data_IF_208988333279
#
_entry.id   IF_208988333279
#
_cell.length_a   1.000
_cell.length_b   1.000
_cell.length_c   1.000
_cell.angle_alpha   90.00
_cell.angle_beta   90.00
_cell.angle_gamma   90.00
#
_symmetry.space_group_name_H-M   'P 1'
#
loop_
_entity.id
_entity.type
_entity.pdbx_description
1 polymer ?
#
# COMPACT_ATOMS: atom_id res chain seq x y z
N UNK A 1 38.65 -10.54 18.93
CA UNK A 1 37.36 -9.89 18.11
C UNK A 1 36.64 -10.41 19.19
N UNK A 2 36.31 -9.39 20.53
CA UNK A 2 35.23 -9.07 20.49
C UNK A 2 34.06 -9.57 19.18
N UNK A 3 32.96 -10.92 19.61
CA UNK A 3 31.66 -10.44 19.00
C UNK A 3 30.51 -9.59 19.38
N UNK A 4 30.12 -8.95 18.02
CA UNK A 4 29.29 -7.81 18.09
C UNK A 4 28.05 -8.52 18.85
N UNK A 5 27.62 -7.94 20.01
CA UNK A 5 26.55 -8.41 20.99
C UNK A 5 25.29 -7.54 20.16
N UNK A 6 25.29 -7.03 19.38
CA UNK A 6 24.38 -6.03 18.37
C UNK A 6 24.44 -6.57 17.00
N UNK A 7 23.04 -7.55 16.46
CA UNK A 7 22.89 -7.34 15.15
C UNK A 7 22.67 -6.31 14.66
N UNK A 8 23.37 -5.92 13.56
CA UNK A 8 23.47 -4.67 12.84
C UNK A 8 21.77 -4.59 12.27
N UNK A 9 21.42 -5.68 11.15
CA UNK A 9 20.04 -5.81 10.96
C UNK A 9 19.32 -5.12 11.61
N UNK A 10 18.68 -5.69 12.87
CA UNK A 10 17.79 -5.52 14.06
C UNK A 10 17.89 -4.09 14.77
N UNK A 11 19.05 -3.15 13.91
CA UNK A 11 18.94 -1.93 14.87
C UNK A 11 18.25 -0.83 13.82
N UNK A 12 17.50 -0.60 14.63
CA UNK A 12 16.09 0.52 13.88
C UNK A 12 16.77 1.46 13.05
N UNK A 13 16.14 1.68 11.73
CA UNK A 13 16.85 3.13 11.22
C UNK A 13 16.32 3.91 11.58
N UNK A 14 17.40 5.14 11.98
CA UNK A 14 17.37 6.38 12.40
C UNK A 14 16.94 7.28 11.46
N UNK A 15 16.74 7.11 10.28
CA UNK A 15 15.68 7.52 9.18
C UNK A 15 15.70 9.08 8.82
N UNK A 16 17.05 9.89 9.26
CA UNK A 16 17.38 11.03 9.01
C UNK A 16 18.95 11.46 8.31
N UNK A 17 18.47 12.14 7.21
CA UNK A 17 20.34 12.45 7.21
C UNK A 17 21.10 13.50 7.89
N UNK A 18 21.77 13.46 8.14
CA UNK A 18 22.67 14.72 8.99
C UNK A 18 22.78 16.16 8.44
N UNK A 19 22.87 17.29 8.59
CA UNK A 19 23.15 18.21 8.57
C UNK A 19 21.85 18.77 7.16
N UNK A 20 20.55 18.22 7.29
CA UNK A 20 19.36 19.07 6.47
C UNK A 20 19.49 20.41 6.42
N UNK A 21 19.38 20.76 5.47
CA UNK A 21 19.08 22.66 5.66
C UNK A 21 19.52 23.37 6.71
N UNK A 22 20.72 24.01 7.11
CA UNK A 22 20.86 24.42 7.91
C UNK A 22 20.25 25.56 7.63
N UNK A 23 20.49 26.17 9.21
CA UNK A 23 19.55 27.21 9.32
C UNK A 23 20.69 28.13 10.03
N UNK A 24 21.19 29.97 9.58
CA UNK A 24 21.84 30.73 10.23
C UNK A 24 22.56 30.72 11.25
N UNK A 25 24.01 30.39 10.43
CA UNK A 25 25.29 30.17 10.88
C UNK A 25 26.04 28.87 11.10
N UNK A 26 24.97 27.75 11.10
CA UNK A 26 25.37 26.77 10.61
C UNK A 26 24.90 25.96 11.94
N UNK A 27 24.80 26.05 13.00
CA UNK A 27 24.25 25.12 14.26
C UNK A 27 23.16 24.42 14.04
N UNK A 28 22.96 25.01 13.64
CA UNK A 28 21.19 24.27 13.31
C UNK A 28 21.26 24.00 12.16
N UNK A 29 20.30 22.85 11.64
CA UNK A 29 19.85 21.73 11.26
C UNK A 29 17.78 21.73 11.42
N UNK A 30 17.27 21.08 10.06
CA UNK A 30 15.85 20.70 9.90
C UNK A 30 15.96 19.39 10.40
N UNK A 31 15.28 18.81 11.54
CA UNK A 31 15.23 17.49 12.14
C UNK A 31 14.45 16.57 11.02
N UNK A 32 14.16 15.23 12.04
CA UNK A 32 13.09 14.54 11.41
C UNK A 32 11.66 14.51 11.71
N UNK A 33 11.34 15.53 12.61
CA UNK A 33 10.17 15.81 13.15
C UNK A 33 9.64 16.69 12.91
N UNK A 34 8.39 17.39 12.31
CA UNK A 34 7.54 18.66 12.37
C UNK A 34 7.15 18.68 13.84
N UNK A 35 7.13 20.32 13.93
CA UNK A 35 6.93 20.74 15.51
C UNK A 35 5.04 20.66 15.36
N UNK A 36 4.35 20.34 16.01
CA UNK A 36 2.52 20.04 16.06
C UNK A 36 2.07 21.46 15.56
N UNK A 37 1.22 21.05 14.91
CA UNK A 37 0.71 21.87 14.00
C UNK A 37 1.57 23.19 13.05
N UNK A 38 2.16 22.71 12.83
CA UNK A 38 3.32 23.39 12.00
C UNK A 38 3.82 22.71 10.99
N UNK A 39 4.19 23.31 9.68
CA UNK A 39 4.52 22.34 8.60
C UNK A 39 6.45 22.74 8.59
N UNK A 40 7.09 23.69 9.93
CA UNK A 40 8.43 23.70 10.36
C UNK A 40 8.65 22.11 11.20
N UNK A 41 9.86 22.00 10.51
CA UNK A 41 10.61 20.82 11.32
C UNK A 41 11.27 21.41 12.59
N UNK A 42 11.64 21.00 13.87
CA UNK A 42 12.04 20.87 14.62
C UNK A 42 13.61 20.69 14.33
N UNK A 43 13.86 22.32 14.75
CA UNK A 43 15.61 22.21 14.61
C UNK A 43 16.27 21.54 15.63
N UNK A 44 17.54 20.80 14.89
CA UNK A 44 18.19 20.03 15.67
C UNK A 44 19.75 20.58 15.73
N UNK A 45 20.39 20.02 16.45
CA UNK A 45 22.62 20.56 15.83
C UNK A 45 22.53 19.47 14.59
N UNK A 46 23.68 20.19 14.06
CA UNK A 46 23.84 19.88 12.54
C UNK A 46 24.87 18.68 12.50
N UNK A 47 25.06 18.36 13.74
CA UNK A 47 25.88 17.10 13.61
C UNK A 47 24.96 15.85 13.80
N UNK A 48 23.62 16.30 14.05
CA UNK A 48 22.82 15.26 14.34
C UNK A 48 21.95 14.77 13.21
N UNK A 49 21.52 13.48 13.45
CA UNK A 49 22.04 12.56 13.45
C UNK A 49 23.49 12.08 13.46
N UNK A 50 24.13 11.19 14.26
CA UNK A 50 25.35 10.89 13.89
C UNK A 50 25.73 9.80 12.90
N UNK A 51 26.73 9.76 12.21
CA UNK A 51 27.05 9.15 11.76
C UNK A 51 26.48 7.16 11.62
N UNK A 52 26.48 6.48 11.14
CA UNK A 52 25.82 4.97 11.16
C UNK A 52 26.79 4.37 11.93
N UNK A 53 28.13 4.52 11.71
CA UNK A 53 29.34 3.85 12.23
C UNK A 53 29.30 4.30 13.85
N UNK A 54 29.52 5.53 13.65
CA UNK A 54 29.16 6.06 15.46
C UNK A 54 28.52 5.83 16.38
N UNK A 55 27.14 5.80 15.78
CA UNK A 55 26.10 5.47 16.46
C UNK A 55 25.83 3.94 16.53
N UNK A 56 26.24 2.62 15.98
CA UNK A 56 26.77 1.67 16.14
C UNK A 56 27.47 1.51 16.90
N UNK A 57 28.84 1.58 16.74
CA UNK A 57 30.08 1.59 18.37
C UNK A 57 29.79 2.19 19.35
N UNK A 58 28.81 2.77 19.67
CA UNK A 58 28.33 3.65 21.09
C UNK A 58 27.19 2.76 21.63
N UNK A 59 26.02 2.29 20.51
CA UNK A 59 25.39 1.11 21.00
C UNK A 59 25.90 -0.28 21.31
N UNK A 60 26.97 -1.16 20.54
CA UNK A 60 27.81 -1.94 20.97
C UNK A 60 27.88 -1.27 22.43
N UNK A 61 28.87 -0.42 22.93
CA UNK A 61 29.14 0.07 23.92
C UNK A 61 28.56 -0.39 24.92
N UNK A 62 27.23 0.35 25.02
CA UNK A 62 26.06 0.34 26.11
C UNK A 62 25.53 -0.89 26.40
N UNK A 63 25.27 -1.64 24.97
CA UNK A 63 24.86 -2.63 25.05
C UNK A 63 25.36 -3.86 25.76
N UNK A 64 26.99 -3.71 25.88
CA UNK A 64 28.04 -4.54 26.21
C UNK A 64 27.69 -4.51 27.59
N UNK A 65 27.81 -3.18 28.25
CA UNK A 65 27.77 -2.58 29.36
C UNK A 65 26.10 -2.65 29.76
N UNK A 66 25.47 -2.86 29.36
CA UNK A 66 23.39 -3.33 30.22
C UNK A 66 23.06 -1.94 30.89
N UNK A 67 23.88 -1.20 30.14
CA UNK A 67 23.47 0.55 30.97
C UNK A 67 24.48 1.78 29.96
N UNK A 68 23.25 2.36 29.48
CA UNK A 68 24.13 3.96 29.27
C UNK A 68 23.97 4.59 30.30
N UNK A 69 24.68 5.27 30.87
CA UNK A 69 25.26 6.08 31.51
C UNK A 69 23.82 6.26 33.27
N UNK A 70 23.36 5.40 33.41
CA UNK A 70 22.57 4.86 34.23
C UNK A 70 21.13 4.31 33.92
N UNK A 71 20.90 4.81 32.61
CA UNK A 71 19.98 4.14 31.93
C UNK A 71 19.81 2.71 31.69
N UNK A 72 19.43 1.87 32.11
CA UNK A 72 19.42 0.23 31.53
C UNK A 72 18.52 -0.16 30.21
N UNK A 73 19.77 -0.62 29.39
CA UNK A 73 19.36 -0.64 28.29
C UNK A 73 19.83 -2.24 27.80
N UNK A 74 18.88 -2.73 26.89
CA UNK A 74 18.93 -4.34 26.63
C UNK A 74 18.43 -4.39 25.00
N UNK A 75 19.07 -4.96 24.18
CA UNK A 75 18.83 -5.32 22.95
C UNK A 75 18.70 -6.95 22.57
N UNK A 76 17.32 -7.11 22.48
CA UNK A 76 16.85 -8.25 22.51
C UNK A 76 17.03 -8.66 20.79
N UNK A 77 17.28 -10.22 20.50
CA UNK A 77 17.31 -10.58 19.33
C UNK A 77 15.65 -11.18 18.67
N UNK A 78 14.55 -11.35 19.63
CA UNK A 78 13.42 -11.49 19.12
C UNK A 78 12.77 -10.32 18.36
N UNK A 79 11.69 -11.05 18.08
CA UNK A 79 10.47 -10.04 16.61
C UNK A 79 9.10 -9.68 16.68
N UNK A 80 8.93 -9.64 18.32
CA UNK A 80 7.57 -8.93 19.28
C UNK A 80 8.04 -7.61 19.10
N UNK A 81 6.76 -6.97 19.19
CA UNK A 81 6.90 -5.89 19.41
C UNK A 81 7.26 -5.01 20.45
N UNK A 82 7.13 -5.51 21.51
CA UNK A 82 8.06 -5.62 23.10
C UNK A 82 9.67 -5.65 22.66
N UNK A 83 10.08 -6.41 21.62
CA UNK A 83 11.33 -6.63 21.29
C UNK A 83 11.64 -5.39 20.44
N UNK A 84 11.42 -5.09 19.85
CA UNK A 84 11.52 -3.36 18.82
C UNK A 84 11.22 -2.75 19.59
N UNK A 85 10.44 -2.28 20.42
CA UNK A 85 10.25 -1.27 21.11
C UNK A 85 11.13 -1.05 22.49
N UNK A 86 11.48 -2.38 22.78
CA UNK A 86 12.98 -2.01 23.47
C UNK A 86 14.19 -2.08 22.85
N UNK A 87 14.55 -2.19 21.46
CA UNK A 87 15.59 -2.05 20.60
C UNK A 87 15.69 -0.32 20.52
N UNK A 88 14.24 0.15 20.06
CA UNK A 88 13.90 1.53 20.06
C UNK A 88 14.57 2.36 21.04
N UNK A 89 14.06 2.01 21.91
CA UNK A 89 13.99 3.13 23.70
C UNK A 89 15.76 2.78 23.94
N UNK A 90 16.30 1.20 23.52
CA UNK A 90 18.11 1.78 23.66
C UNK A 90 18.63 2.76 22.91
N UNK A 91 18.09 2.68 21.40
CA UNK A 91 18.53 3.39 20.53
C UNK A 91 18.49 4.79 20.88
N UNK A 92 17.29 5.71 21.26
CA UNK A 92 17.35 6.85 21.52
C UNK A 92 17.49 6.87 23.14
N UNK A 93 17.95 6.00 23.98
CA UNK A 93 18.90 6.16 25.16
C UNK A 93 20.68 6.66 24.52
N UNK A 94 20.62 5.58 23.35
CA UNK A 94 21.97 5.39 22.80
C UNK A 94 22.34 7.31 22.08
N UNK A 95 21.44 7.55 21.22
CA UNK A 95 21.19 8.91 20.75
C UNK A 95 21.17 10.12 21.88
N UNK A 96 20.51 10.02 22.62
CA UNK A 96 20.95 11.36 24.03
C UNK A 96 22.03 10.99 24.27
N UNK A 97 22.76 9.93 24.83
CA UNK A 97 23.63 10.22 25.35
C UNK A 97 25.15 9.65 24.75
N UNK A 98 25.34 9.97 23.46
CA UNK A 98 26.22 9.58 22.40
C UNK A 98 27.78 10.28 22.82
N UNK A 99 27.63 11.60 23.57
CA UNK A 99 28.95 12.35 23.99
C UNK A 99 28.97 12.24 25.67
N UNK A 100 28.19 12.03 26.25
CA UNK A 100 27.98 12.36 27.33
C UNK A 100 26.69 12.44 27.93
N UNK A 101 26.73 12.37 29.63
CA UNK A 101 25.12 12.32 29.97
C UNK A 101 24.20 13.32 29.42
N UNK A 102 23.24 13.17 29.03
CA UNK A 102 22.11 14.05 28.32
C UNK A 102 22.95 15.09 27.35
N UNK A 103 24.17 14.80 26.82
CA UNK A 103 24.71 15.49 25.99
C UNK A 103 24.79 14.42 24.67
N UNK A 104 23.99 14.38 23.98
CA UNK A 104 23.79 13.97 22.29
C UNK A 104 22.58 14.62 21.36
N UNK A 105 22.48 13.38 20.92
CA UNK A 105 21.24 14.08 19.48
C UNK A 105 19.79 13.70 20.18
N UNK A 106 19.39 14.91 20.14
CA UNK A 106 17.76 14.89 20.76
C UNK A 106 17.20 13.72 19.85
N UNK A 107 15.76 13.43 20.41
CA UNK A 107 15.19 12.18 19.52
C UNK A 107 14.50 12.71 18.30
N UNK A 108 13.96 14.23 18.44
CA UNK A 108 13.63 14.79 16.93
C UNK A 108 14.56 14.68 15.79
N UNK A 109 15.50 14.33 16.22
CA UNK A 109 16.97 14.34 14.97
C UNK A 109 16.60 12.93 14.21
N UNK A 110 15.63 12.31 14.97
CA UNK A 110 15.71 10.84 13.83
C UNK A 110 13.60 10.69 13.97
N UNK A 111 13.57 9.62 13.69
CA UNK A 111 12.08 9.31 12.92
C UNK A 111 11.91 8.07 14.11
N UNK A 112 12.30 7.60 14.93
CA UNK A 112 12.71 6.79 16.34
C UNK A 112 11.17 6.42 16.95
N UNK A 113 10.85 8.10 17.35
CA UNK A 113 9.68 8.17 18.39
C UNK A 113 8.41 7.58 17.45
N UNK A 114 8.10 8.32 15.88
CA UNK A 114 7.37 7.62 15.00
C UNK A 114 7.53 6.28 15.07
N UNK A 115 8.64 5.38 15.03
CA UNK A 115 8.74 4.18 14.78
C UNK A 115 7.79 3.58 16.43
N UNK A 116 8.72 4.06 17.29
CA UNK A 116 8.12 3.68 18.85
C UNK A 116 6.64 3.80 18.91
N UNK A 117 6.26 4.61 17.99
CA UNK A 117 4.58 5.17 18.50
C UNK A 117 3.79 4.26 17.54
N UNK A 118 4.22 3.55 16.38
CA UNK A 118 4.03 2.73 15.34
C UNK A 118 3.43 2.10 16.17
N UNK A 119 4.53 1.11 16.77
CA UNK A 119 4.71 -0.37 17.12
C UNK A 119 3.84 -0.20 18.52
N UNK A 120 3.68 0.85 19.62
CA UNK A 120 2.55 0.87 20.45
C UNK A 120 1.22 1.47 20.13
N UNK A 121 1.25 1.50 18.31
CA UNK A 121 -0.30 1.64 18.49
C UNK A 121 -0.61 0.27 17.32
N UNK A 122 0.11 -0.43 17.55
CA UNK A 122 0.20 -2.00 16.70
C UNK A 122 0.15 -1.81 15.20
N UNK A 123 0.83 -0.90 14.70
CA UNK A 123 1.71 -0.59 13.58
C UNK A 123 2.87 -0.73 13.47
N UNK A 124 3.12 -1.82 12.58
CA UNK A 124 4.54 -2.70 12.54
C UNK A 124 5.00 -1.49 10.96
N UNK A 125 5.88 -0.79 11.41
CA UNK A 125 6.37 0.32 9.98
C UNK A 125 7.08 -0.86 8.68
N UNK A 126 7.26 -2.06 9.32
CA UNK A 126 7.85 -2.76 8.07
C UNK A 126 7.03 -3.35 7.61
N UNK A 127 5.62 -3.75 7.82
CA UNK A 127 4.70 -4.08 7.22
C UNK A 127 3.99 -2.75 6.54
N UNK A 128 4.75 -1.89 6.55
CA UNK A 128 3.90 -0.87 5.95
C UNK A 128 4.66 -0.84 3.87
N UNK A 129 3.34 -1.22 3.01
CA UNK A 129 3.61 -1.06 1.78
C UNK A 129 4.43 0.21 1.25
N UNK A 130 5.67 -0.61 0.59
CA UNK A 130 6.32 1.20 0.02
C UNK A 130 5.54 1.54 -1.13
N UNK A 131 5.85 3.42 -1.02
CA UNK A 131 5.02 3.87 -2.09
C UNK A 131 5.98 3.94 -3.59
N UNK A 132 6.74 2.95 -3.44
CA UNK A 132 7.58 2.35 -5.16
C UNK A 132 7.65 3.67 -6.04
N UNK A 133 7.64 5.04 -5.49
CA UNK A 133 7.55 6.29 -6.06
C UNK A 133 8.23 7.85 -5.26
N UNK A 134 9.29 8.41 -6.03
CA UNK A 134 9.92 9.29 -5.44
C UNK A 134 9.25 10.91 -5.53
N UNK A 135 8.79 11.78 -4.87
CA UNK A 135 8.16 12.95 -5.15
C UNK A 135 9.35 13.64 -5.38
N UNK A 136 8.50 14.79 -6.61
CA UNK A 136 8.98 15.75 -7.40
C UNK A 136 9.58 15.13 -8.15
N UNK A 137 8.53 14.00 -8.78
CA UNK A 137 9.31 13.51 -10.46
C UNK A 137 8.97 14.72 -11.31
N UNK A 138 10.42 14.80 -12.30
CA UNK A 138 9.72 15.66 -13.41
C UNK A 138 8.96 17.14 -13.26
N UNK A 139 9.37 18.34 -12.04
CA UNK A 139 8.73 18.83 -11.82
C UNK A 139 7.53 19.77 -13.41
N UNK A 140 6.79 20.42 -13.33
CA UNK A 140 6.57 20.46 -14.72
C UNK A 140 6.84 22.45 -14.37
N UNK A 141 6.85 23.26 -15.06
CA UNK A 141 7.58 24.66 -15.09
C UNK A 141 6.20 25.47 -14.50
N UNK A 142 6.61 25.86 -13.26
CA UNK A 142 5.07 27.01 -12.65
C UNK A 142 3.97 26.48 -11.96
N UNK A 143 3.63 25.18 -11.78
CA UNK A 143 2.52 24.62 -12.02
C UNK A 143 2.52 23.89 -10.42
N UNK A 144 3.08 23.96 -9.46
CA UNK A 144 3.40 22.80 -8.82
C UNK A 144 2.80 21.53 -8.79
N UNK A 145 2.49 20.96 -10.10
CA UNK A 145 2.56 19.49 -10.62
C UNK A 145 3.89 18.73 -10.60
N UNK A 146 3.64 17.44 -10.79
CA UNK A 146 5.16 16.72 -11.04
C UNK A 146 4.49 15.42 -11.80
N UNK A 147 5.37 14.47 -12.43
CA UNK A 147 4.66 13.20 -12.81
C UNK A 147 4.29 12.44 -11.42
N UNK A 148 3.33 11.66 -11.43
CA UNK A 148 3.19 10.34 -10.77
C UNK A 148 3.61 9.07 -11.40
N UNK A 149 3.45 7.87 -10.38
CA UNK A 149 3.84 6.38 -10.23
C UNK A 149 3.11 5.74 -11.77
N UNK A 150 2.06 6.38 -12.14
CA UNK A 150 1.16 5.38 -13.45
C UNK A 150 1.05 6.66 -14.10
N UNK A 151 1.16 5.71 -15.63
CA UNK A 151 1.02 6.11 -16.74
C UNK A 151 -0.78 6.97 -17.36
N UNK A 152 -0.74 8.12 -18.11
CA UNK A 152 -2.28 7.85 -17.87
C UNK A 152 -2.50 6.51 -19.14
N UNK A 153 -4.05 6.31 -19.43
CA UNK A 153 -4.56 5.16 -20.00
C UNK A 153 -4.47 5.50 -21.55
N UNK A 154 -3.66 4.75 -22.52
CA UNK A 154 -3.12 4.88 -23.81
C UNK A 154 -2.39 5.81 -24.07
N UNK A 155 -1.29 6.49 -23.15
CA UNK A 155 -0.38 7.83 -23.59
C UNK A 155 0.59 7.16 -22.97
N UNK A 156 2.04 7.54 -23.29
CA UNK A 156 3.44 7.18 -22.86
C UNK A 156 3.79 8.50 -21.67
N UNK A 157 2.21 9.26 -21.40
CA UNK A 157 2.15 9.97 -20.05
C UNK A 157 2.24 9.83 -19.07
N UNK A 158 2.77 10.07 -18.18
CA UNK A 158 1.99 10.10 -16.42
C UNK A 158 1.15 10.56 -15.85
N UNK A 159 0.40 10.10 -15.14
CA UNK A 159 -0.83 10.64 -14.60
C UNK A 159 0.13 11.81 -13.58
N UNK A 160 -0.42 13.21 -14.01
CA UNK A 160 0.09 14.54 -12.75
C UNK A 160 -0.34 14.50 -11.28
N UNK A 161 0.24 14.46 -10.27
CA UNK A 161 0.62 14.58 -9.26
C UNK A 161 0.54 16.01 -8.55
N UNK A 162 0.40 16.31 -7.35
CA UNK A 162 1.03 17.30 -6.53
C UNK A 162 2.75 17.20 -6.65
N UNK A 163 3.61 18.32 -6.40
CA UNK A 163 5.21 17.50 -6.00
C UNK A 163 5.36 17.19 -4.94
N UNK A 164 4.79 17.89 -4.10
CA UNK A 164 4.38 17.37 -2.86
C UNK A 164 3.97 15.95 -2.56
N UNK A 165 3.72 15.11 -3.08
CA UNK A 165 3.12 14.02 -3.53
C UNK A 165 4.21 12.33 -3.93
N UNK A 166 4.62 11.66 -3.74
CA UNK A 166 4.13 11.24 -2.11
C UNK A 166 4.31 11.81 -1.20
N UNK A 167 3.51 11.80 0.47
CA UNK A 167 3.95 12.29 1.16
C UNK A 167 5.59 11.74 1.81
N UNK A 168 6.24 13.03 2.90
CA UNK A 168 7.38 11.93 3.81
C UNK A 168 6.90 10.73 4.38
N UNK A 169 7.85 9.72 4.36
CA UNK A 169 7.07 8.53 4.88
C UNK A 169 6.87 8.95 6.55
N UNK A 170 7.70 9.45 7.14
CA UNK A 170 7.66 9.85 9.00
C UNK A 170 6.40 10.70 9.09
N UNK A 171 5.86 11.41 7.99
CA UNK A 171 4.09 12.06 7.97
C UNK A 171 3.62 10.98 7.84
N UNK A 172 3.57 10.55 6.65
CA UNK A 172 2.62 9.34 6.52
C UNK A 172 2.33 8.12 8.08
N UNK A 173 3.47 7.87 8.14
CA UNK A 173 3.15 6.53 9.44
C UNK A 173 2.60 7.28 10.71
N UNK A 174 3.04 8.53 10.73
CA UNK A 174 2.39 9.06 12.26
C UNK A 174 1.16 9.25 11.83
N UNK A 175 0.68 9.78 10.77
CA UNK A 175 -1.19 9.65 9.95
C UNK A 175 -1.77 8.17 10.12
N UNK A 176 -1.27 7.04 9.87
CA UNK A 176 -1.30 5.90 9.42
C UNK A 176 -1.30 5.22 10.82
N UNK A 177 -0.47 5.51 12.02
CA UNK A 177 -0.71 5.16 13.34
C UNK A 177 -2.13 5.51 13.96
N UNK A 178 -2.28 7.00 13.52
CA UNK A 178 -3.36 8.09 14.25
C UNK A 178 -4.80 7.23 13.90
N UNK A 179 -4.92 6.63 12.58
CA UNK A 179 -5.71 6.21 12.06
C UNK A 179 -6.02 5.05 12.56
N UNK A 180 -5.25 4.01 12.41
CA UNK A 180 -5.48 2.51 12.62
C UNK A 180 -5.53 2.74 14.04
N UNK A 181 -4.79 3.80 15.19
CA UNK A 181 -5.39 3.59 16.46
C UNK A 181 -6.85 3.97 16.77
N UNK A 182 -7.29 4.49 15.54
CA UNK A 182 -8.81 4.58 16.03
C UNK A 182 -9.53 3.87 15.85
N UNK A 183 -8.77 3.09 14.87
CA UNK A 183 -9.69 2.09 13.95
C UNK A 183 -10.83 2.82 12.62
N UNK A 184 -10.43 3.91 12.22
CA UNK A 184 -11.17 4.74 11.23
C UNK A 184 -10.00 5.69 11.06
N UNK A 185 -10.03 5.91 9.55
CA UNK A 185 -9.51 7.21 8.91
C UNK A 185 -11.04 8.42 8.19
N UNK A 186 -11.54 9.28 9.21
CA UNK A 186 -12.18 10.13 8.71
C UNK A 186 -13.74 9.29 8.31
N UNK A 187 -14.69 8.58 8.83
CA UNK A 187 -15.06 8.14 8.44
C UNK A 187 -15.00 6.36 7.55
N UNK A 188 -13.91 6.58 7.25
CA UNK A 188 -13.52 5.27 6.43
C UNK A 188 -12.99 3.70 7.89
N UNK A 189 -14.07 2.69 7.82
CA UNK A 189 -13.44 1.63 8.96
C UNK A 189 -11.68 1.48 8.43
N UNK A 190 -10.77 1.48 9.30
CA UNK A 190 -9.11 0.86 8.50
C UNK A 190 -9.22 -0.24 9.87
N UNK A 191 -8.33 -1.27 8.84
CA UNK A 191 -7.66 -1.83 10.11
C UNK A 191 -5.96 -2.57 9.43
N UNK A 192 -5.32 -2.93 10.27
CA UNK A 192 -3.47 -2.95 9.92
C UNK A 192 -3.34 -4.16 10.46
N UNK A 193 -3.41 -5.40 9.69
CA UNK A 193 -3.46 -6.34 10.58
C UNK A 193 -2.05 -6.88 10.06
N UNK A 194 -0.95 -7.76 10.91
CA UNK A 194 -0.09 -8.21 11.14
C UNK A 194 0.40 -9.43 10.39
N UNK A 195 -0.71 -10.37 9.65
CA UNK A 195 -0.22 -11.40 9.13
C UNK A 195 0.78 -11.51 8.16
N UNK A 196 0.80 -12.26 7.42
CA UNK A 196 1.74 -12.09 5.97
C UNK A 196 0.87 -12.83 4.76
N UNK A 197 -0.85 -13.54 4.70
CA UNK A 197 -1.62 -13.25 3.75
C UNK A 197 -1.34 -12.58 2.64
N UNK A 198 -2.00 -12.95 1.53
CA UNK A 198 -1.79 -12.30 0.49
C UNK A 198 -3.21 -10.92 0.51
N UNK A 199 -4.15 -11.74 1.86
CA UNK A 199 -5.89 -10.95 2.02
C UNK A 199 -5.16 -9.92 3.24
N UNK A 200 -4.08 -9.89 4.08
CA UNK A 200 -3.44 -9.19 5.41
C UNK A 200 -2.77 -8.33 4.49
N UNK A 201 -1.76 -8.96 3.43
CA UNK A 201 -1.00 -7.28 2.62
C UNK A 201 -1.91 -6.59 2.02
N UNK A 202 -2.89 -7.25 1.45
CA UNK A 202 -4.17 -5.97 0.53
C UNK A 202 -4.62 -5.02 1.58
N UNK A 203 -5.43 -5.78 2.88
CA UNK A 203 -5.67 -4.78 3.74
C UNK A 203 -4.67 -4.10 4.04
N UNK A 204 -3.71 -3.96 4.37
CA UNK A 204 -2.49 -2.87 4.32
C UNK A 204 -2.44 -1.95 3.39
N UNK A 205 -1.92 -2.19 2.06
CA UNK A 205 -2.44 -1.49 1.30
C UNK A 205 -3.58 -0.60 0.88
N UNK A 206 -4.73 -1.21 1.64
CA UNK A 206 -5.64 -0.56 1.15
C UNK A 206 -5.53 0.55 2.42
N UNK A 207 -5.51 0.50 3.43
CA UNK A 207 -5.57 0.89 4.74
C UNK A 207 -4.29 2.25 4.48
N UNK A 208 -3.28 1.74 4.09
CA UNK A 208 -2.93 3.06 3.15
C UNK A 208 -2.85 3.92 2.31
N UNK A 209 -3.71 3.19 1.43
CA UNK A 209 -4.49 4.05 0.26
C UNK A 209 -5.45 4.93 1.06
N UNK A 210 -6.20 4.78 1.91
CA UNK A 210 -7.15 5.47 2.44
C UNK A 210 -6.14 6.61 3.41
N UNK A 211 -5.32 6.31 3.72
CA UNK A 211 -4.72 7.33 4.46
C UNK A 211 -4.03 8.48 3.76
N UNK A 212 -3.72 8.04 2.83
CA UNK A 212 -2.50 8.55 1.71
C UNK A 212 -3.58 9.70 0.85
N UNK A 213 -4.85 9.41 0.69
CA UNK A 213 -5.86 10.15 0.80
C UNK A 213 -6.84 11.29 1.64
N UNK A 214 -6.44 10.86 3.11
CA UNK A 214 -6.69 11.69 4.02
C UNK A 214 -5.96 12.35 4.81
N UNK A 215 -4.54 12.73 4.50
CA UNK A 215 -3.42 13.28 5.24
C UNK A 215 -3.62 14.36 5.84
N UNK A 216 -4.63 15.22 5.48
CA UNK A 216 -4.54 16.59 5.36
C UNK A 216 -5.74 17.42 5.75
N UNK A 217 -6.78 16.23 5.50
CA UNK A 217 -8.34 16.43 5.56
C UNK A 217 -9.33 14.98 4.80
N UNK A 218 -10.49 15.31 4.98
CA UNK A 218 -11.40 14.39 4.31
C UNK A 218 -11.08 14.84 2.95
N UNK A 219 -10.63 13.54 2.50
CA UNK A 219 -10.48 13.48 0.59
C UNK A 219 -9.36 14.23 0.05
N UNK A 220 -8.35 14.99 1.21
CA UNK A 220 -7.49 15.74 0.73
C UNK A 220 -6.16 15.38 1.26
N UNK A 221 -5.46 14.89 0.24
CA UNK A 221 -4.22 14.01 0.37
C UNK A 221 -3.46 14.02 -0.64
N UNK A 222 -2.47 12.72 -0.43
CA UNK A 222 -2.15 12.94 -2.34
C UNK A 222 -3.07 11.36 -2.81
N UNK A 223 -3.53 11.59 -3.94
CA UNK A 223 -4.10 10.39 -4.78
C UNK A 223 -2.92 9.35 -5.17
N UNK A 224 -4.04 8.25 -5.01
CA UNK A 224 -3.29 7.23 -5.31
C UNK A 224 -2.09 6.86 -6.30
N UNK A 225 -2.61 7.46 -7.23
CA UNK A 225 -1.66 7.71 -8.79
C UNK A 225 -0.23 8.42 -8.35
N UNK A 226 -0.12 8.83 -7.10
CA UNK A 226 1.08 9.28 -6.66
C UNK A 226 2.54 7.94 -6.09
N UNK A 227 1.63 6.98 -6.36
CA UNK A 227 2.16 5.52 -5.59
C UNK A 227 2.08 4.64 -6.91
N UNK A 228 2.99 3.85 -6.23
CA UNK A 228 2.81 2.05 -6.96
C UNK A 228 1.31 1.43 -6.19
N UNK A 229 0.75 1.49 -4.89
CA UNK A 229 0.22 0.82 -4.38
C UNK A 229 -0.78 -0.31 -4.84
N UNK A 230 -1.47 0.39 -6.08
CA UNK A 230 -2.96 0.01 -6.60
C UNK A 230 -2.03 -1.20 -7.89
N UNK A 231 -0.99 -1.05 -8.09
CA UNK A 231 -0.11 -1.70 -8.65
C UNK A 231 0.06 -3.27 -8.00
N UNK A 232 0.85 -2.89 -7.10
CA UNK A 232 1.00 -3.88 -5.56
C UNK A 232 -0.24 -4.66 -4.88
N UNK A 233 -1.32 -3.71 -4.95
CA UNK A 233 -2.56 -4.93 -4.59
C UNK A 233 -2.94 -5.76 -5.67
N UNK A 234 -2.91 -5.23 -7.20
CA UNK A 234 -3.15 -6.07 -7.97
C UNK A 234 -2.19 -7.55 -8.31
N UNK A 235 -0.93 -6.54 -8.12
CA UNK A 235 -0.01 -8.18 -7.71
C UNK A 235 -0.17 -9.33 -6.87
N UNK A 236 -0.66 -8.23 -5.54
CA UNK A 236 -1.17 -9.48 -4.81
C UNK A 236 -1.95 -9.86 -5.04
N UNK A 237 -3.25 -9.74 -5.58
CA UNK A 237 -4.16 -10.26 -5.82
C UNK A 237 -4.32 -11.05 -7.05
N UNK A 238 -3.33 -11.37 -7.70
CA UNK A 238 -3.04 -12.02 -9.29
C UNK A 238 -2.04 -13.00 -8.49
N UNK A 239 -1.60 -13.44 -6.87
CA UNK A 239 -1.13 -13.83 -6.73
C UNK A 239 0.56 -13.93 -7.16
N UNK A 240 0.83 -12.78 -7.91
CA UNK A 240 2.32 -12.86 -7.98
C UNK A 240 2.90 -11.78 -7.51
N UNK A 241 3.03 -12.21 -6.03
CA UNK A 241 4.25 -11.08 -4.74
C UNK A 241 5.12 -11.09 -5.73
N UNK A 242 5.88 -10.08 -5.51
CA UNK A 242 7.27 -9.95 -5.73
C UNK A 242 7.97 -10.72 -4.60
N UNK A 243 8.87 -11.31 -4.97
CA UNK A 243 9.03 -12.24 -3.95
C UNK A 243 9.79 -11.48 -2.75
N UNK A 244 9.84 -12.14 -1.42
CA UNK A 244 10.19 -10.83 -0.51
C UNK A 244 11.82 -10.98 -0.48
N UNK A 245 13.08 -10.30 -0.64
CA UNK A 245 14.61 -10.21 -0.30
C UNK A 245 14.46 -11.21 0.16
N UNK A 246 15.09 -12.57 -0.17
CA UNK A 246 15.68 -13.71 0.17
C UNK A 246 17.16 -13.57 0.68
N UNK A 247 17.70 -14.30 1.54
CA UNK A 247 19.64 -14.01 1.79
C UNK A 247 20.18 -14.53 0.64
N UNK A 248 21.26 -14.31 0.71
CA UNK A 248 21.69 -15.11 -0.54
C UNK A 248 22.40 -16.39 -0.31
N UNK A 249 22.10 -17.64 -0.70
CA UNK A 249 22.60 -19.05 -1.15
C UNK A 249 22.12 -19.20 -2.22
N UNK A 250 23.11 -19.92 -3.25
CA UNK A 250 24.36 -20.64 -3.46
C UNK A 250 23.62 -21.82 -4.69
N UNK A 251 23.92 -21.44 -5.73
CA UNK A 251 23.50 -22.58 -6.76
C UNK A 251 23.31 -23.81 -6.61
N UNK A 252 23.29 -24.47 -6.60
CA UNK A 252 23.18 -25.84 -8.04
C UNK A 252 21.34 -26.33 -9.03
N UNK A 253 22.06 -26.54 -10.59
CA UNK A 253 21.32 -26.76 -11.64
C UNK A 253 20.18 -28.11 -10.92
N UNK A 254 19.26 -28.94 -11.55
CA UNK A 254 19.38 -28.96 -12.98
C UNK A 254 17.80 -29.82 -13.31
N UNK A 255 17.25 -29.73 -14.26
CA UNK A 255 16.59 -30.27 -15.39
C UNK A 255 14.97 -30.54 -15.25
N UNK A 256 14.12 -30.09 -15.93
CA UNK A 256 13.21 -30.04 -17.07
C UNK A 256 12.39 -31.32 -17.08
N UNK A 257 11.20 -31.83 -17.42
CA UNK A 257 10.61 -32.42 -18.35
C UNK A 257 9.34 -31.58 -18.80
N UNK A 258 9.04 -32.03 -20.03
CA UNK A 258 8.22 -31.01 -21.21
C UNK A 258 7.21 -32.41 -21.41
N UNK A 259 5.74 -31.61 -21.43
CA UNK A 259 4.52 -32.58 -22.51
C UNK A 259 3.43 -31.47 -21.74
N UNK A 260 2.47 -31.33 -23.53
CA UNK A 260 1.91 -30.73 -24.37
C UNK A 260 0.74 -30.83 -24.80
N UNK A 261 0.27 -30.05 -25.38
CA UNK A 261 -1.03 -29.42 -25.85
C UNK A 261 -2.35 -30.29 -25.83
N UNK A 262 -3.07 -29.65 -25.05
CA UNK A 262 -4.61 -29.75 -26.11
C UNK A 262 -5.74 -28.81 -25.40
N UNK A 263 -6.32 -28.07 -26.40
CA UNK A 263 -7.29 -26.92 -26.00
C UNK A 263 -8.48 -27.15 -25.62
N UNK A 264 -8.92 -26.37 -24.82
CA UNK A 264 -10.73 -26.37 -24.39
C UNK A 264 -10.88 -24.74 -24.01
N UNK A 265 -10.79 -23.88 -24.58
CA UNK A 265 -11.52 -22.52 -24.85
C UNK A 265 -13.12 -22.52 -24.31
N UNK A 266 -13.71 -23.60 -23.61
CA UNK A 266 -15.01 -23.65 -23.56
C UNK A 266 -15.73 -23.16 -22.07
N UNK A 267 -16.03 -22.22 -21.80
CA UNK A 267 -16.57 -21.68 -20.60
C UNK A 267 -17.74 -22.13 -20.09
N UNK A 268 -17.77 -22.90 -19.07
CA UNK A 268 -19.51 -23.68 -18.49
C UNK A 268 -20.36 -22.38 -18.70
N UNK A 269 -21.34 -22.07 -19.39
CA UNK A 269 -22.10 -21.19 -18.74
C UNK A 269 -22.72 -21.12 -17.73
N UNK A 270 -22.91 -22.50 -17.05
CA UNK A 270 -23.39 -22.94 -16.14
C UNK A 270 -22.50 -21.98 -14.82
N UNK A 271 -21.35 -22.00 -14.70
CA UNK A 271 -20.47 -21.55 -13.84
C UNK A 271 -20.10 -19.83 -13.95
N UNK A 272 -21.21 -19.46 -15.01
CA UNK A 272 -21.15 -17.75 -15.25
C UNK A 272 -21.56 -17.22 -14.18
N UNK A 273 -21.82 -16.30 -13.16
CA UNK A 273 -21.92 -15.39 -11.96
C UNK A 273 -23.36 -15.25 -12.73
N UNK A 274 -24.55 -14.59 -12.13
CA UNK A 274 -25.89 -14.09 -12.92
C UNK A 274 -25.40 -12.32 -12.79
N UNK A 275 -26.10 -11.82 -13.63
CA UNK A 275 -25.62 -10.18 -13.14
C UNK A 275 -26.62 -9.42 -12.11
N UNK A 276 -27.72 -10.12 -11.56
CA UNK A 276 -28.72 -10.08 -10.55
C UNK A 276 -29.31 -8.51 -10.73
N UNK A 277 -29.21 -8.38 -12.02
CA UNK A 277 -29.70 -7.00 -12.47
C UNK A 277 -30.69 -6.43 -14.09
N UNK A 278 -31.88 -6.48 -14.06
CA UNK A 278 -32.37 -6.05 -15.50
C UNK A 278 -31.67 -4.91 -16.01
N UNK A 279 -31.70 -4.91 -17.35
CA UNK A 279 -31.54 -3.91 -18.44
C UNK A 279 -32.69 -3.04 -18.62
N UNK A 280 -31.85 -1.63 -18.96
CA UNK A 280 -33.18 -0.51 -18.74
C UNK A 280 -33.80 -0.13 -17.79
N UNK A 281 -33.74 -0.38 -16.65
CA UNK A 281 -34.31 -0.27 -15.14
C UNK A 281 -34.59 1.60 -15.32
N UNK A 282 -35.79 2.15 -15.24
CA UNK A 282 -36.06 2.86 -14.33
C UNK A 282 -35.35 4.31 -16.09
N UNK A 283 -35.65 4.29 -17.17
CA UNK A 283 -35.19 5.17 -17.98
C UNK A 283 -34.71 6.61 -17.59
N UNK A 284 -34.07 7.49 -17.57
CA UNK A 284 -34.16 8.95 -17.51
C UNK A 284 -34.41 9.57 -18.82
N UNK A 285 -35.56 10.53 -19.02
CA UNK A 285 -36.33 10.94 -20.18
C UNK A 285 -35.04 11.52 -21.17
N UNK A 286 -34.84 11.38 -21.73
CA UNK A 286 -34.01 11.52 -23.18
C UNK A 286 -32.37 11.19 -23.07
N UNK A 287 -31.93 10.71 -22.28
CA UNK A 287 -30.08 10.85 -21.91
C UNK A 287 -29.45 9.52 -22.16
N UNK A 288 -30.33 8.27 -22.71
CA UNK A 288 -29.69 6.85 -22.87
C UNK A 288 -29.22 6.42 -21.49
N UNK A 289 -29.24 7.11 -20.10
CA UNK A 289 -29.23 6.45 -19.23
C UNK A 289 -30.59 5.75 -18.38
N UNK A 290 -30.26 4.98 -17.37
CA UNK A 290 -30.79 3.95 -16.53
C UNK A 290 -30.38 4.06 -14.95
N UNK A 291 -31.06 3.40 -14.00
CA UNK A 291 -30.60 3.23 -13.20
C UNK A 291 -29.88 2.01 -12.82
N UNK A 292 -28.67 1.91 -12.29
CA UNK A 292 -28.13 0.22 -11.71
C UNK A 292 -28.30 -0.14 -10.74
N UNK A 293 -27.47 -1.49 -10.71
CA UNK A 293 -27.64 -2.37 -9.35
C UNK A 293 -27.07 -1.98 -8.33
N UNK A 294 -26.70 -0.72 -7.94
CA UNK A 294 -25.74 -0.31 -6.97
C UNK A 294 -26.60 1.60 -6.79
N UNK A 295 -26.57 1.28 -5.18
CA UNK A 295 -26.69 3.01 -4.62
C UNK A 295 -25.43 3.72 -4.73
N UNK A 296 -25.72 4.99 -4.64
CA UNK A 296 -24.81 5.88 -4.10
C UNK A 296 -24.60 6.38 -3.02
N UNK A 297 -22.90 5.68 -2.56
CA UNK A 297 -22.68 6.20 -1.36
C UNK A 297 -23.59 7.44 -0.48
N UNK A 298 -24.14 7.21 0.50
CA UNK A 298 -24.91 8.02 1.47
C UNK A 298 -26.47 8.16 0.49
N UNK A 299 -26.85 7.75 -0.35
CA UNK A 299 -27.46 8.43 -1.02
C UNK A 299 -28.91 7.14 -1.64
N UNK A 300 -30.52 7.78 -1.51
CA UNK A 300 -31.44 6.51 -1.87
C UNK A 300 -31.40 6.41 -3.47
N UNK A 301 -30.10 7.54 -4.49
CA UNK A 301 -30.11 7.55 -5.52
C UNK A 301 -29.22 6.24 -6.17
N UNK A 302 -29.62 5.47 -7.44
CA UNK A 302 -28.41 4.33 -7.90
C UNK A 302 -27.64 5.24 -8.75
N UNK A 303 -26.40 4.71 -8.89
CA UNK A 303 -25.52 4.64 -9.75
C UNK A 303 -26.11 4.91 -11.60
N UNK A 304 -26.20 5.94 -11.82
CA UNK A 304 -26.40 5.92 -13.36
C UNK A 304 -25.81 4.88 -14.39
N UNK A 305 -26.25 4.32 -15.33
CA UNK A 305 -25.43 3.35 -16.41
C UNK A 305 -26.12 3.71 -17.33
N UNK A 306 -25.21 3.09 -18.38
CA UNK A 306 -25.95 2.97 -20.13
C UNK A 306 -27.35 2.40 -19.70
N UNK A 307 -28.49 2.50 -20.26
CA UNK A 307 -29.50 1.36 -20.58
C UNK A 307 -29.69 0.26 -21.17
N UNK A 308 -28.00 0.34 -22.18
CA UNK A 308 -27.85 -0.98 -23.14
C UNK A 308 -27.77 -2.07 -21.82
N UNK A 309 -27.01 -1.64 -20.27
CA UNK A 309 -26.62 -2.37 -19.49
C UNK A 309 -27.26 -2.95 -18.37
N UNK A 310 -27.02 -3.98 -17.55
CA UNK A 310 -26.21 -5.35 -18.49
C UNK A 310 -26.64 -5.76 -19.82
N UNK A 311 -25.88 -5.86 -20.61
CA UNK A 311 -25.49 -6.89 -21.68
C UNK A 311 -26.72 -7.93 -22.23
N UNK A 312 -26.71 -8.28 -22.79
CA UNK A 312 -27.19 -9.71 -23.32
C UNK A 312 -27.12 -10.64 -22.97
N UNK A 313 -26.97 -12.03 -22.12
CA UNK A 313 -26.87 -12.87 -21.80
C UNK A 313 -26.14 -13.95 -22.73
N UNK A 314 -26.62 -14.04 -23.93
CA UNK A 314 -25.77 -14.82 -24.73
C UNK A 314 -24.04 -14.10 -25.63
N UNK A 315 -24.67 -12.79 -25.75
CA UNK A 315 -23.46 -11.73 -25.97
C UNK A 315 -22.52 -11.71 -25.39
N UNK A 316 -22.91 -11.31 -23.63
CA UNK A 316 -21.78 -11.51 -22.69
C UNK A 316 -21.23 -13.04 -23.10
N UNK A 317 -21.57 -13.93 -22.85
CA UNK A 317 -20.70 -15.40 -22.91
C UNK A 317 -20.19 -15.49 -24.07
N UNK A 318 -20.14 -15.24 -25.18
CA UNK A 318 -19.69 -14.96 -26.57
C UNK A 318 -18.23 -14.57 -26.11
N UNK A 319 -18.64 -13.32 -25.77
CA UNK A 319 -17.23 -12.48 -25.52
C UNK A 319 -16.42 -13.19 -23.98
N UNK A 320 -17.16 -13.38 -23.26
CA UNK A 320 -15.93 -14.40 -22.31
C UNK A 320 -15.30 -15.71 -22.38
N UNK A 321 -15.85 -16.58 -23.74
CA UNK A 321 -15.45 -17.00 -24.13
C UNK A 321 -14.39 -17.03 -25.01
N UNK A 322 -14.32 -16.06 -25.91
CA UNK A 322 -13.12 -15.67 -26.79
C UNK A 322 -12.19 -15.16 -25.79
N UNK A 323 -12.86 -14.27 -24.54
CA UNK A 323 -10.84 -13.93 -23.81
C UNK A 323 -10.95 -15.05 -22.95
N UNK A 324 -11.45 -15.70 -22.39
CA UNK A 324 -11.37 -16.90 -21.54
C UNK A 324 -10.02 -17.64 -22.45
N UNK A 325 -10.51 -18.24 -23.66
CA UNK A 325 -10.13 -18.81 -24.81
C UNK A 325 -8.05 -17.98 -25.65
N UNK A 326 -8.37 -16.66 -25.22
CA UNK A 326 -7.26 -16.02 -25.34
C UNK A 326 -6.24 -15.48 -24.09
N UNK A 327 -6.58 -16.66 -22.99
CA UNK A 327 -6.05 -15.96 -21.75
C UNK A 327 -5.88 -14.71 -21.43
N UNK A 328 -6.99 -13.89 -21.75
CA UNK A 328 -6.78 -12.03 -21.86
C UNK A 328 -7.84 -11.38 -22.33
N UNK A 329 -8.32 -10.30 -21.51
CA UNK A 329 -9.21 -9.70 -21.96
C UNK A 329 -8.38 -8.27 -22.42
N UNK A 330 -8.29 -8.07 -23.65
CA UNK A 330 -7.34 -6.72 -23.88
C UNK A 330 -6.38 -5.81 -22.82
N UNK A 331 -5.34 -6.67 -22.87
CA UNK A 331 -4.48 -6.50 -22.07
C UNK A 331 -4.34 -7.10 -20.78
N UNK A 332 -5.28 -7.51 -19.57
CA UNK A 332 -5.93 -7.84 -18.72
C UNK A 332 -5.93 -9.47 -18.71
N UNK A 333 -5.18 -10.22 -18.16
CA UNK A 333 -5.23 -11.48 -18.14
C UNK A 333 -6.36 -11.84 -17.56
N UNK A 334 -7.00 -13.17 -18.34
CA UNK A 334 -8.36 -13.57 -17.82
C UNK A 334 -7.92 -15.39 -17.91
N UNK A 335 -8.84 -15.71 -16.41
CA UNK A 335 -8.89 -17.11 -16.18
C UNK A 335 -10.68 -17.84 -15.83
N UNK A 336 -11.04 -18.70 -16.07
CA UNK A 336 -11.95 -19.17 -15.71
C UNK A 336 -12.25 -20.30 -14.98
N UNK A 337 -12.17 -20.55 -14.00
CA UNK A 337 -11.67 -22.13 -13.30
C UNK A 337 -13.14 -22.60 -12.99
N UNK A 338 -13.21 -24.05 -13.52
CA UNK A 338 -14.41 -24.88 -13.27
C UNK A 338 -14.69 -25.18 -11.59
N UNK A 339 -13.28 -25.10 -10.57
CA UNK A 339 -13.78 -25.11 -9.12
C UNK A 339 -14.94 -24.43 -8.57
N UNK A 340 -15.00 -25.14 -7.68
CA UNK A 340 -16.03 -24.97 -6.69
C UNK A 340 -15.43 -24.11 -5.37
N UNK A 341 -14.69 -23.50 -5.13
CA UNK A 341 -13.92 -22.98 -4.08
C UNK A 341 -14.48 -21.50 -4.37
N UNK A 342 -14.81 -20.91 -3.01
CA UNK A 342 -14.85 -19.33 -2.98
C UNK A 342 -13.64 -18.57 -3.81
N UNK A 343 -13.03 -19.37 -3.69
CA UNK A 343 -11.73 -18.53 -4.77
C UNK A 343 -11.98 -18.65 -6.49
N UNK A 344 -12.07 -20.04 -6.31
CA UNK A 344 -12.70 -20.10 -7.91
C UNK A 344 -13.68 -19.19 -8.35
N UNK A 345 -15.00 -19.26 -7.73
CA UNK A 345 -16.03 -18.30 -8.06
C UNK A 345 -15.98 -16.99 -7.43
N UNK A 346 -14.75 -16.43 -6.85
CA UNK A 346 -14.40 -15.20 -6.86
C UNK A 346 -13.47 -14.98 -8.30
N UNK A 347 -12.67 -15.58 -8.78
CA UNK A 347 -11.72 -15.37 -10.53
C UNK A 347 -12.74 -15.76 -11.54
N UNK A 348 -14.03 -16.27 -11.27
CA UNK A 348 -15.11 -15.94 -12.37
C UNK A 348 -15.61 -14.61 -12.37
N UNK A 349 -15.99 -13.92 -10.88
CA UNK A 349 -16.89 -12.86 -11.15
C UNK A 349 -15.88 -11.55 -11.33
N UNK A 350 -14.10 -12.05 -11.33
CA UNK A 350 -13.27 -10.91 -11.80
C UNK A 350 -13.07 -11.16 -13.06
N UNK A 351 -12.88 -12.31 -13.58
CA UNK A 351 -13.20 -12.15 -14.93
C UNK A 351 -14.48 -11.97 -15.82
N UNK A 352 -15.19 -11.72 -15.15
CA UNK A 352 -17.02 -11.67 -15.83
C UNK A 352 -16.97 -10.29 -15.49
N UNK A 353 -16.38 -9.19 -14.73
CA UNK A 353 -16.19 -7.56 -14.40
C UNK A 353 -15.46 -7.24 -15.31
N UNK A 354 -13.92 -7.77 -15.97
CA UNK A 354 -12.75 -7.15 -16.60
C UNK A 354 -13.81 -7.32 -18.37
N UNK A 355 -14.76 -8.73 -18.35
CA UNK A 355 -14.96 -8.86 -19.99
C UNK A 355 -16.47 -7.67 -20.00
N UNK A 356 -16.95 -7.63 -18.88
CA UNK A 356 -18.17 -6.35 -19.10
C UNK A 356 -17.30 -4.78 -19.55
N UNK A 357 -16.41 -4.91 -18.53
CA UNK A 357 -15.89 -3.33 -18.69
C UNK A 357 -15.07 -3.41 -20.57
N UNK A 358 -15.11 -4.68 -20.88
CA UNK A 358 -14.20 -4.47 -22.62
C UNK A 358 -14.92 -5.19 -23.40
N UNK A 359 -16.31 -5.45 -23.15
CA UNK A 359 -17.38 -6.06 -24.28
C UNK A 359 -17.28 -5.48 -25.63
N UNK A 360 -16.89 -4.04 -25.88
CA UNK A 360 -16.94 -3.39 -26.96
C UNK A 360 -15.87 -2.63 -27.35
N UNK A 361 -14.74 -2.81 -26.61
CA UNK A 361 -13.28 -1.72 -26.81
C UNK A 361 -13.00 -1.86 -25.90
N UNK A 362 -11.56 -1.67 -25.70
CA UNK A 362 -10.80 -1.19 -24.40
C UNK A 362 -11.39 -0.38 -23.43
N UNK A 363 -11.72 -0.81 -22.22
CA UNK A 363 -12.14 0.39 -21.35
C UNK A 363 -13.72 0.89 -21.76
N UNK A 364 -14.37 0.08 -23.03
CA UNK A 364 -15.69 0.21 -23.92
C UNK A 364 -16.57 -0.49 -23.74
N UNK A 365 -17.46 -0.71 -22.57
CA UNK A 365 -18.55 -1.41 -22.13
C UNK A 365 -19.70 -1.09 -21.19
N UNK A 366 -19.82 -2.67 -20.33
CA UNK A 366 -20.94 -2.13 -19.06
C UNK A 366 -20.12 -1.73 -17.68
N UNK A 367 -20.54 -0.53 -16.97
CA UNK A 367 -19.57 -0.97 -15.80
C UNK A 367 -20.07 -1.49 -14.57
N UNK A 368 -18.94 -1.61 -13.87
CA UNK A 368 -19.54 -2.33 -13.06
C UNK A 368 -20.58 -2.58 -12.07
N UNK A 369 -21.33 -0.94 -11.89
CA UNK A 369 -22.40 -0.72 -11.49
C UNK A 369 -23.57 -1.12 -12.10
N UNK A 370 -23.56 -1.73 -13.37
CA UNK A 370 -24.67 -2.18 -14.11
C UNK A 370 -25.18 -3.94 -13.72
N UNK A 371 -24.53 -4.69 -12.63
CA UNK A 371 -24.70 -5.88 -11.76
C UNK A 371 -24.54 -5.73 -10.29
N UNK A 372 -24.88 -6.72 -9.92
CA UNK A 372 -24.49 -6.90 -8.21
C UNK A 372 -23.63 -7.94 -8.36
N UNK A 373 -22.17 -7.91 -9.31
CA UNK A 373 -21.45 -9.04 -9.39
C UNK A 373 -20.29 -8.20 -8.15
N UNK A 374 -20.08 -7.17 -8.04
CA UNK A 374 -19.02 -7.15 -6.97
C UNK A 374 -19.78 -7.26 -5.73
N UNK A 375 -21.12 -6.94 -5.31
CA UNK A 375 -21.96 -7.63 -3.77
C UNK A 375 -21.42 -8.91 -4.07
N UNK A 376 -21.84 -9.74 -4.75
CA UNK A 376 -21.72 -11.24 -4.79
C UNK A 376 -19.96 -11.61 -5.09
N UNK A 377 -18.92 -10.80 -5.13
CA UNK A 377 -17.53 -10.95 -4.82
C UNK A 377 -17.72 -10.81 -3.57
N UNK A 378 -18.18 -9.84 -3.04
CA UNK A 378 -18.01 -9.31 -0.97
C UNK A 378 -18.82 -10.34 -0.81
N UNK A 379 -19.61 -10.75 -0.96
CA UNK A 379 -20.40 -11.91 -0.28
C UNK A 379 -19.65 -13.21 0.01
N UNK A 380 -18.86 -13.80 -1.38
CA UNK A 380 -17.65 -14.75 -1.27
C UNK A 380 -16.36 -14.81 -0.25
N UNK A 381 -16.34 -13.35 -0.40
CA UNK A 381 -15.24 -12.77 1.12
C UNK A 381 -15.27 -12.42 2.13
N UNK A 382 -16.62 -12.29 2.17
CA UNK A 382 -17.23 -12.50 3.78
C UNK A 382 -17.70 -13.99 4.21
N UNK A 383 -17.70 -15.09 3.43
CA UNK A 383 -18.04 -16.24 3.99
C UNK A 383 -19.51 -16.22 3.79
N UNK A 384 -20.74 -15.88 3.43
CA UNK A 384 -21.77 -15.13 3.41
C UNK A 384 -22.68 -16.02 2.56
N UNK A 385 -22.58 -16.85 1.86
CA UNK A 385 -23.04 -17.48 0.45
C UNK A 385 -23.23 -18.96 0.64
#
# INVERSE_FOLDING_TARGET
MALSQVDENLVPDVGAVKGVNPKNGGGDCDGAVRKPGSIEFVQVPCSCPPDRPEFLAKLNEFVAAGNARGTKVSFPTGNSDADKIERINTALVTLQNLNGPGVGCPAASTTLLAQKKALESGVDASLVPDFGANKGINPKNGGGDCDGAVRKPGSSEFVQVPCSCPPDRPEFLAKLNEFVAAGNARGIKVSFPTGNSNADKIERINTALVTLQNLNGPGVGCPAASTTLLAQKKALESGNAPPAPNPPATDSDDAQTTDSDEAQGGVDASLVPDFGANKGINPKNGGGDCDGAVRKPGSSEFVQVPCSCPPDRPEFLAKLNEFVAAGNARGTKVSFPTGNSNADKIERINTALVTLQNLNGPGVGCPAASTTLLSQKKALESGEV
#
